data_IF_392975753690
#
_entry.id   IF_392975753690
#
_cell.length_a   1.000
_cell.length_b   1.000
_cell.length_c   1.000
_cell.angle_alpha   90.00
_cell.angle_beta   90.00
_cell.angle_gamma   90.00
#
_symmetry.space_group_name_H-M   'P 1'
#
loop_
_entity.id
_entity.type
_entity.pdbx_description
1 polymer ?
#
# COMPACT_ATOMS: atom_id res chain seq x y z
N UNK A 1 0.97 -1.78 -11.04
CA UNK A 1 0.86 -0.50 -10.15
C UNK A 1 1.47 0.48 -10.71
N UNK A 2 3.04 0.60 -10.91
CA UNK A 2 3.68 1.73 -11.88
C UNK A 2 3.07 1.72 -13.27
N UNK A 3 2.41 0.85 -13.98
CA UNK A 3 1.61 0.75 -15.40
C UNK A 3 0.68 1.70 -14.90
N UNK A 4 -0.28 1.70 -13.97
CA UNK A 4 -1.13 2.57 -13.41
C UNK A 4 -0.98 3.95 -12.76
N UNK A 5 0.53 4.20 -13.05
CA UNK A 5 0.81 5.53 -12.87
C UNK A 5 1.36 5.79 -11.14
N UNK A 6 1.82 4.91 -10.33
CA UNK A 6 2.22 4.58 -9.23
C UNK A 6 3.42 5.18 -8.87
N UNK A 7 3.92 6.19 -8.53
CA UNK A 7 5.49 6.41 -8.02
C UNK A 7 5.42 6.53 -6.81
N UNK A 8 6.19 5.36 -6.32
CA UNK A 8 6.53 5.37 -4.63
C UNK A 8 7.34 6.95 -3.78
N UNK A 9 6.82 7.19 -3.09
CA UNK A 9 7.42 8.49 -2.51
C UNK A 9 8.40 8.36 -1.34
N UNK A 10 9.31 7.88 -1.53
CA UNK A 10 10.28 7.80 -0.52
C UNK A 10 11.28 8.44 0.96
N UNK A 11 10.40 9.93 0.67
CA UNK A 11 10.01 10.72 1.73
C UNK A 11 10.01 10.38 2.47
N UNK A 12 8.64 9.27 3.11
CA UNK A 12 7.81 8.65 3.87
C UNK A 12 8.64 7.81 4.36
N UNK A 13 10.05 7.38 4.21
CA UNK A 13 10.94 6.23 4.86
C UNK A 13 12.43 7.65 4.98
N UNK A 14 12.36 7.95 6.69
CA UNK A 14 13.19 8.52 7.71
C UNK A 14 14.41 7.39 7.79
N UNK A 15 14.56 6.37 7.26
CA UNK A 15 15.72 5.60 7.33
C UNK A 15 17.03 6.14 6.35
N UNK A 16 18.19 6.47 7.02
CA UNK A 16 19.88 7.08 5.84
C UNK A 16 19.86 5.63 5.47
N UNK A 17 18.93 5.05 4.36
CA UNK A 17 19.57 3.87 3.75
C UNK A 17 19.51 4.55 2.10
N UNK A 18 20.32 3.61 1.23
CA UNK A 18 19.81 3.79 -0.07
C UNK A 18 18.32 4.18 -1.04
N UNK A 19 18.74 4.54 -1.63
CA UNK A 19 17.07 4.84 -2.65
C UNK A 19 16.35 3.59 -2.95
N UNK A 20 17.02 2.63 -2.97
CA UNK A 20 16.24 0.90 -3.86
C UNK A 20 15.44 0.81 -2.68
N UNK A 21 16.45 0.34 -1.27
CA UNK A 21 15.93 -0.08 0.13
C UNK A 21 15.24 1.20 0.55
N UNK A 22 14.81 2.11 0.21
CA UNK A 22 13.70 2.90 0.85
C UNK A 22 12.20 2.39 0.00
N UNK A 23 12.73 2.03 -1.56
CA UNK A 23 11.41 2.00 -2.07
C UNK A 23 11.09 0.49 -1.32
N UNK A 24 11.94 -0.39 -1.35
CA UNK A 24 11.78 -1.49 -0.77
C UNK A 24 11.06 -1.72 0.68
N UNK A 25 11.43 -0.82 1.60
CA UNK A 25 11.14 -0.36 3.22
C UNK A 25 9.53 -0.04 2.99
N UNK A 26 8.55 1.05 1.78
CA UNK A 26 7.53 1.32 1.04
C UNK A 26 6.56 0.00 1.27
N UNK A 27 7.05 -1.29 0.39
CA UNK A 27 6.31 -2.11 0.45
C UNK A 27 6.14 -2.99 1.39
N UNK A 28 6.81 -3.01 2.51
CA UNK A 28 6.73 -3.29 3.59
C UNK A 28 6.11 -2.88 4.82
N UNK A 29 5.44 -1.82 5.23
CA UNK A 29 4.15 -0.79 5.63
C UNK A 29 3.32 -2.05 5.45
N UNK A 30 3.15 -1.88 6.83
CA UNK A 30 1.82 -3.12 7.58
C UNK A 30 0.36 -3.24 6.33
N UNK A 31 0.06 -1.98 6.30
CA UNK A 31 -1.40 -1.70 5.60
C UNK A 31 -0.89 -2.25 4.45
N UNK A 32 0.15 -2.38 3.67
CA UNK A 32 0.14 -3.26 2.16
C UNK A 32 0.12 -4.10 2.87
N UNK A 33 0.73 -4.75 3.33
CA UNK A 33 1.27 -6.41 3.83
C UNK A 33 -0.65 -6.68 3.92
N UNK A 34 -1.74 -6.11 5.43
CA UNK A 34 -2.75 -6.54 5.49
C UNK A 34 -3.60 -6.50 4.25
N UNK A 35 -3.18 -5.58 3.00
CA UNK A 35 -4.24 -5.33 1.90
C UNK A 35 -3.83 -6.62 1.27
N UNK A 36 -2.46 -6.75 1.19
CA UNK A 36 -2.15 -7.95 0.39
C UNK A 36 -2.40 -9.27 0.70
N UNK A 37 -2.55 -9.52 1.69
CA UNK A 37 -3.03 -10.85 2.75
C UNK A 37 -4.81 -10.55 2.37
N UNK A 38 -5.34 -9.37 2.59
CA UNK A 38 -6.58 -9.91 1.97
C UNK A 38 -7.53 -10.14 0.81
N UNK A 39 -6.07 -9.77 0.06
CA UNK A 39 -6.53 -10.08 -1.16
C UNK A 39 -6.29 -11.47 -1.51
N UNK A 40 -5.50 -11.75 -1.27
CA UNK A 40 -5.19 -13.44 -1.17
C UNK A 40 -6.33 -14.43 -0.91
N UNK A 41 -6.65 -13.88 0.29
CA UNK A 41 -7.28 -14.05 1.52
C UNK A 41 -8.98 -14.42 1.19
N UNK A 42 -9.66 -13.42 0.04
CA UNK A 42 -10.64 -13.28 0.05
C UNK A 42 -11.18 -13.35 -1.09
N UNK A 43 -12.29 -13.76 -1.21
CA UNK A 43 -13.28 -13.65 -2.96
C UNK A 43 -12.74 -12.30 -3.58
N UNK A 44 -12.96 -12.31 -4.65
CA UNK A 44 -12.99 -11.06 -5.70
C UNK A 44 -14.10 -10.25 -4.99
N UNK A 45 -13.77 -8.74 -5.66
CA UNK A 45 -14.85 -7.98 -5.01
C UNK A 45 -15.21 -7.72 -3.78
N UNK A 46 -14.66 -8.71 -2.79
CA UNK A 46 -14.78 -8.45 -1.16
C UNK A 46 -14.55 -6.88 -0.51
N UNK A 47 -15.29 -6.31 -0.12
CA UNK A 47 -14.42 -4.90 0.66
C UNK A 47 -13.88 -5.84 1.81
N UNK A 48 -12.29 -5.04 1.61
CA UNK A 48 -11.27 -5.35 2.77
C UNK A 48 -11.35 -3.96 3.46
N UNK A 49 -11.45 -3.91 4.77
CA UNK A 49 -11.53 -3.29 6.02
C UNK A 49 -9.81 -2.93 6.91
N UNK A 50 -9.28 -2.08 6.58
CA UNK A 50 -7.70 -2.45 7.38
C UNK A 50 -8.12 -1.17 8.29
N UNK A 51 -7.76 -1.70 10.00
CA UNK A 51 -7.47 -0.83 10.88
C UNK A 51 -6.38 -0.46 11.77
N UNK A 52 -6.04 0.40 11.22
CA UNK A 52 -4.71 1.13 12.08
C UNK A 52 -4.51 1.76 13.54
N UNK A 53 -3.96 1.58 14.51
CA UNK A 53 -4.13 2.70 15.44
C UNK A 53 -3.01 4.15 15.15
N UNK A 54 -2.24 3.91 14.25
CA UNK A 54 -1.02 5.14 13.49
C UNK A 54 -1.79 5.50 12.63
N UNK A 55 -1.51 6.93 12.47
CA UNK A 55 -1.68 7.51 10.58
C UNK A 55 -1.03 6.88 9.79
N UNK A 56 -1.66 6.67 8.54
CA UNK A 56 -1.42 6.08 7.35
C UNK A 56 -0.10 6.86 6.84
N UNK A 57 0.84 6.54 6.25
CA UNK A 57 1.97 7.27 5.89
C UNK A 57 1.07 7.67 4.08
N UNK A 58 1.79 8.51 3.66
CA UNK A 58 1.11 9.31 2.34
C UNK A 58 1.38 8.94 1.51
N UNK A 59 2.50 8.24 0.86
CA UNK A 59 2.90 7.25 0.15
C UNK A 59 1.91 5.67 0.21
N UNK A 60 1.63 5.28 1.47
CA UNK A 60 0.45 4.13 1.50
C UNK A 60 -0.86 4.61 0.99
N UNK A 61 -1.22 5.93 1.73
CA UNK A 61 -2.40 6.36 1.30
C UNK A 61 -2.96 6.53 -0.31
N UNK A 62 -2.03 7.02 -1.04
CA UNK A 62 -1.67 6.94 -2.44
C UNK A 62 -1.76 5.50 -2.94
N UNK A 63 -0.63 4.48 -2.95
CA UNK A 63 -1.02 3.35 -3.43
C UNK A 63 -2.00 2.73 -3.00
N UNK A 64 -3.00 2.75 -1.64
CA UNK A 64 -3.98 2.05 -1.14
C UNK A 64 -5.08 2.72 -2.39
N UNK A 65 -5.19 4.11 -2.67
CA UNK A 65 -5.75 4.70 -3.74
C UNK A 65 -6.09 3.74 -5.55
N UNK A 66 -4.62 3.59 -5.67
CA UNK A 66 -4.66 2.88 -6.72
C UNK A 66 -4.65 1.30 -6.63
N UNK A 67 -4.07 0.75 -5.65
CA UNK A 67 -4.50 -0.94 -5.50
C UNK A 67 -5.94 -1.19 -5.67
N UNK A 68 -6.85 -0.05 -4.76
CA UNK A 68 -8.75 -0.44 -5.15
C UNK A 68 -9.35 -0.11 -6.42
N UNK A 69 -8.60 1.04 -7.32
CA UNK A 69 -8.86 0.82 -8.95
C UNK A 69 -8.31 -0.21 -9.60
N UNK A 70 -7.01 -1.01 -9.56
CA UNK A 70 -6.56 -1.90 -10.16
C UNK A 70 -7.23 -3.06 -9.37
N UNK A 71 -8.08 -3.54 -8.23
CA UNK A 71 -8.16 -4.94 -8.18
C UNK A 71 -9.92 -4.72 -7.74
N UNK A 72 -10.38 -3.81 -8.18
CA UNK A 72 -12.14 -3.04 -7.94
C UNK A 72 -12.84 -3.32 -7.07
N UNK A 73 -11.82 -3.11 -5.73
CA UNK A 73 -12.84 -3.47 -4.44
C UNK A 73 -12.61 -2.28 -3.71
N UNK A 74 -13.53 -1.65 -2.59
CA UNK A 74 -13.46 -0.51 -2.24
C UNK A 74 -12.46 -1.41 -0.63
N UNK A 75 -11.45 -0.77 -0.47
CA UNK A 75 -10.42 -0.58 0.12
C UNK A 75 -10.48 0.62 1.17
N UNK A 76 -11.30 0.13 2.62
CA UNK A 76 -11.64 1.39 3.72
C UNK A 76 -10.48 0.85 4.81
#
# INVERSE_FOLDING_TARGET
MREAGYVPDTRYVLHDIDEEEKEKALQYHSERLAIAYGLISTPPRTTLRIIKNLRICGDCHNAIKIMSKIVGRELI
#
